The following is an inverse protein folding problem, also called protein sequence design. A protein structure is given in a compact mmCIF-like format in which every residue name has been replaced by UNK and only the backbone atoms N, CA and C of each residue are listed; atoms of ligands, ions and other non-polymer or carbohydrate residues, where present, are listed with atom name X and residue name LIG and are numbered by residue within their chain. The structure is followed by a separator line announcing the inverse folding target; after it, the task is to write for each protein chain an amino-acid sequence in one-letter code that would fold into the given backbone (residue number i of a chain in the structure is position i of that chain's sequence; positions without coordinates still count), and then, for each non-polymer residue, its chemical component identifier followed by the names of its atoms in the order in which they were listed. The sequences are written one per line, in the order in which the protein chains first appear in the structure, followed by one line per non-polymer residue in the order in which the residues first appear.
data_IF_460262770337
#
_entry.id   IF_460262770337
#
_cell.length_a   1.000
_cell.length_b   1.000
_cell.length_c   1.000
_cell.angle_alpha   90.00
_cell.angle_beta   90.00
_cell.angle_gamma   90.00
#
_symmetry.space_group_name_H-M   'P 1'
#
loop_
_entity.id
_entity.type
_entity.pdbx_description
1 polymer ?
#
# COMPACT_ATOMS: atom_id res chain seq x y z
N UNK A 1 11.32 15.53 -13.88
CA UNK A 1 10.54 16.71 -13.41
C UNK A 1 9.63 15.57 -12.42
N UNK A 2 8.39 15.24 -12.68
CA UNK A 2 7.80 14.19 -11.66
C UNK A 2 8.15 13.62 -11.25
N UNK A 3 8.97 12.10 -11.67
CA UNK A 3 9.93 11.74 -10.70
C UNK A 3 10.59 12.27 -9.50
N UNK A 4 11.67 13.19 -10.22
CA UNK A 4 12.67 13.91 -9.28
C UNK A 4 11.56 14.54 -8.31
N UNK A 5 10.30 14.89 -8.36
CA UNK A 5 9.56 15.35 -6.99
C UNK A 5 9.28 14.29 -6.58
N UNK A 6 8.82 13.43 -6.72
CA UNK A 6 7.86 12.03 -5.99
C UNK A 6 9.51 11.44 -5.29
N UNK A 7 10.48 11.35 -5.68
CA UNK A 7 12.02 11.02 -4.72
C UNK A 7 12.11 12.09 -3.41
N UNK A 8 12.40 13.67 -4.17
CA UNK A 8 12.15 14.21 -3.50
C UNK A 8 11.48 14.53 -1.77
N UNK A 9 10.00 13.97 -2.26
CA UNK A 9 9.00 14.49 -1.21
C UNK A 9 9.22 12.56 -0.45
N UNK A 10 9.62 11.60 -1.03
CA UNK A 10 9.75 10.12 -0.08
C UNK A 10 11.47 10.46 0.54
N UNK A 11 11.70 11.10 0.21
CA UNK A 11 13.05 11.62 0.88
C UNK A 11 12.57 12.76 2.37
N UNK A 12 12.39 13.48 1.63
CA UNK A 12 11.69 14.01 2.97
C UNK A 12 10.72 13.61 3.89
N UNK A 13 9.79 12.84 3.60
CA UNK A 13 9.11 11.83 4.64
C UNK A 13 10.24 11.05 5.38
N UNK A 14 11.04 10.25 4.71
CA UNK A 14 12.24 9.63 5.50
C UNK A 14 13.21 10.28 6.55
N UNK A 15 13.56 11.58 6.02
CA UNK A 15 14.50 12.53 6.96
C UNK A 15 13.47 12.92 8.21
N UNK A 16 12.38 13.26 7.95
CA UNK A 16 11.39 13.81 8.71
C UNK A 16 11.20 12.48 9.99
N UNK A 17 10.95 11.23 9.53
CA UNK A 17 10.63 10.50 10.65
C UNK A 17 12.02 10.39 11.01
N UNK A 18 13.09 9.99 10.49
CA UNK A 18 14.47 10.14 11.48
C UNK A 18 14.64 11.07 12.11
N UNK A 19 14.03 11.94 12.22
CA UNK A 19 14.24 13.58 13.28
C UNK A 19 13.43 13.52 14.22
N UNK A 20 12.19 12.41 14.02
CA UNK A 20 11.28 12.32 15.21
C UNK A 20 11.75 10.84 16.29
N UNK A 21 13.08 10.41 15.99
CA UNK A 21 13.28 9.33 16.75
C UNK A 21 13.41 7.91 16.38
N UNK A 22 12.73 7.83 15.04
CA UNK A 22 12.55 6.78 14.69
C UNK A 22 14.00 5.97 13.99
N UNK A 23 13.92 4.45 14.41
CA UNK A 23 15.15 3.77 13.16
C UNK A 23 14.67 3.40 12.23
N UNK A 24 14.53 3.93 10.96
CA UNK A 24 14.19 3.66 10.06
C UNK A 24 14.60 2.56 8.98
N UNK A 25 14.04 1.90 8.42
CA UNK A 25 14.77 0.79 7.42
C UNK A 25 14.97 1.31 6.25
N UNK A 26 13.51 1.66 6.31
CA UNK A 26 13.09 2.00 4.37
C UNK A 26 11.77 2.96 4.30
N UNK A 27 11.66 3.62 3.75
CA UNK A 27 10.37 4.64 3.27
C UNK A 27 10.05 4.26 1.85
N UNK A 28 8.87 3.86 1.48
CA UNK A 28 8.09 3.48 0.47
C UNK A 28 7.23 4.40 -0.03
N UNK A 29 7.10 4.64 -1.31
CA UNK A 29 5.93 5.47 -1.56
C UNK A 29 4.77 4.92 -1.81
N UNK A 30 3.64 5.05 -1.47
CA UNK A 30 2.28 4.01 -1.86
C UNK A 30 1.48 5.13 -2.25
N UNK A 31 0.28 4.36 -3.09
CA UNK A 31 -0.59 4.97 -4.04
C UNK A 31 -0.62 5.35 -4.87
N UNK A 32 -1.46 6.85 -5.54
CA UNK A 32 -1.77 7.37 -6.85
C UNK A 32 -0.68 7.05 -7.85
N UNK A 33 0.44 6.99 -7.35
CA UNK A 33 1.49 7.66 -8.32
C UNK A 33 2.49 6.13 -8.78
N UNK A 34 1.80 5.16 -7.71
CA UNK A 34 2.76 3.86 -8.50
C UNK A 34 1.63 2.73 -9.38
N UNK A 35 0.07 3.76 -9.50
CA UNK A 35 -0.86 3.14 -10.08
C UNK A 35 -0.61 4.09 -11.22
N UNK A 36 -0.36 5.40 -11.68
CA UNK A 36 -0.18 6.32 -12.61
C UNK A 36 -1.24 6.80 -12.47
N UNK A 37 -1.91 6.91 -11.43
CA UNK A 37 -3.89 7.94 -10.90
C UNK A 37 -3.19 9.36 -10.79
N UNK A 38 -1.99 9.79 -10.44
CA UNK A 38 -1.78 10.84 -9.87
C UNK A 38 -1.83 11.86 -10.76
N UNK A 39 -2.06 13.14 -10.68
CA UNK A 39 -2.52 14.36 -11.55
C UNK A 39 -1.17 15.69 -10.71
N UNK A 40 -0.78 15.90 -11.34
CA UNK A 40 -0.13 17.11 -11.18
C UNK A 40 -0.58 18.33 -12.30
N UNK A 41 -1.35 19.65 -11.41
CA UNK A 41 -1.61 20.65 -12.50
C UNK A 41 -1.21 22.03 -11.27
N UNK A 42 -1.46 23.34 -12.39
CA UNK A 42 -1.02 24.74 -11.60
C UNK A 42 -2.65 24.07 -10.36
N UNK A 43 -3.49 23.78 -10.35
CA UNK A 43 -4.65 23.68 -9.40
C UNK A 43 -5.14 22.73 -8.85
N UNK A 44 -4.44 21.40 -8.59
CA UNK A 44 -4.23 20.63 -8.30
C UNK A 44 -3.03 19.31 -8.42
N UNK A 45 -1.99 19.26 -6.86
CA UNK A 45 -1.20 18.39 -7.18
C UNK A 45 -1.33 16.67 -6.11
N UNK A 46 -1.81 16.03 -6.61
CA UNK A 46 -1.69 14.93 -5.82
C UNK A 46 -0.69 14.35 -4.91
N UNK A 47 -1.23 14.21 -3.81
CA UNK A 47 -0.42 13.79 -2.63
C UNK A 47 0.40 12.78 -2.41
N UNK A 48 1.94 13.06 -1.99
CA UNK A 48 2.74 11.65 -2.07
C UNK A 48 2.67 11.58 -0.53
N UNK A 49 1.69 10.19 -0.38
CA UNK A 49 1.80 9.19 0.55
C UNK A 49 2.99 8.32 0.72
N UNK A 50 3.12 7.53 1.72
CA UNK A 50 4.45 7.04 2.28
C UNK A 50 4.32 5.62 3.20
N UNK A 51 4.84 4.53 3.37
CA UNK A 51 5.17 4.03 4.50
C UNK A 51 6.22 3.48 4.34
N UNK A 52 6.57 3.32 5.87
CA UNK A 52 7.91 2.87 6.39
C UNK A 52 8.36 2.26 7.44
N UNK A 53 9.32 1.03 7.62
CA UNK A 53 9.41 0.02 8.27
C UNK A 53 10.59 0.33 8.82
N UNK A 54 10.02 0.25 10.33
CA UNK A 54 11.07 1.18 11.40
C UNK A 54 11.09 -0.07 12.36
N UNK A 55 12.40 -0.07 13.32
CA UNK A 55 12.27 -0.92 14.11
C UNK A 55 12.49 -0.83 16.05
N UNK A 56 12.26 -1.12 16.48
CA UNK A 56 11.63 -1.28 17.90
C UNK A 56 13.06 -1.41 18.50
N UNK A 57 13.18 -0.41 19.96
CA UNK A 57 14.79 -0.65 20.31
C UNK A 57 14.33 -2.07 21.17
N UNK A 58 15.34 -2.17 21.93
CA UNK A 58 15.36 -3.46 22.86
C UNK A 58 14.44 -3.96 23.94
N UNK A 59 14.49 -2.51 24.63
CA UNK A 59 13.82 -2.18 25.85
C UNK A 59 12.91 -2.41 25.40
N UNK A 60 12.32 -2.02 23.81
CA UNK A 60 10.20 -2.31 23.21
C UNK A 60 10.00 -3.76 23.86
N UNK A 61 11.09 -4.44 23.36
CA UNK A 61 10.88 -6.19 23.07
C UNK A 61 10.63 -6.32 25.01
N UNK A 62 12.25 -5.98 25.46
CA UNK A 62 11.77 -6.87 26.94
C UNK A 62 10.64 -6.18 27.49
N UNK A 63 10.35 -4.90 27.15
CA UNK A 63 8.71 -4.20 28.36
C UNK A 63 7.74 -4.79 27.42
N UNK A 64 7.54 -5.89 26.25
CA UNK A 64 6.48 -6.25 25.33
C UNK A 64 5.96 -5.64 25.02
N UNK A 65 6.18 -3.97 24.82
CA UNK A 65 5.24 -2.71 23.90
C UNK A 65 4.69 -3.32 22.56
N UNK A 66 3.74 -3.20 22.55
CA UNK A 66 2.58 -3.01 21.15
C UNK A 66 3.42 -2.84 19.80
N UNK A 67 3.77 -3.23 18.85
CA UNK A 67 4.35 -2.44 18.03
C UNK A 67 3.79 -1.42 17.10
N UNK A 68 4.95 -0.39 16.69
CA UNK A 68 4.14 0.60 16.39
C UNK A 68 3.71 0.74 14.99
N UNK A 69 2.43 1.11 15.14
CA UNK A 69 1.38 0.99 13.78
C UNK A 69 0.69 2.74 14.31
N UNK A 70 1.13 3.57 13.28
CA UNK A 70 0.66 4.94 13.91
C UNK A 70 0.92 5.60 12.53
N UNK A 71 0.54 6.67 11.91
CA UNK A 71 0.54 7.86 10.70
C UNK A 71 1.10 9.00 11.20
N UNK A 72 2.12 9.39 10.61
CA UNK A 72 2.74 10.59 10.90
C UNK A 72 2.27 11.99 9.56
N UNK A 73 1.51 12.95 10.24
CA UNK A 73 1.00 13.88 8.72
C UNK A 73 1.85 14.97 9.26
N UNK A 74 2.56 15.06 7.33
CA UNK A 74 3.56 16.35 7.51
C UNK A 74 3.14 17.84 7.54
N UNK A 75 3.35 18.75 7.70
CA UNK A 75 3.21 20.07 7.72
C UNK A 75 2.28 20.28 6.20
N UNK A 76 2.36 19.50 4.94
CA UNK A 76 1.59 19.80 3.78
C UNK A 76 0.80 18.94 3.49
N UNK A 77 0.25 18.10 4.92
CA UNK A 77 -1.15 17.50 4.18
C UNK A 77 -0.24 15.69 4.37
N UNK A 78 0.48 16.01 3.72
CA UNK A 78 0.76 14.21 2.98
C UNK A 78 0.85 13.36 4.26
N UNK A 79 1.18 12.00 4.08
CA UNK A 79 0.98 11.29 5.11
C UNK A 79 2.22 10.04 5.30
N UNK A 80 3.04 9.78 6.32
CA UNK A 80 4.05 8.85 6.19
C UNK A 80 3.34 7.77 7.73
N UNK A 81 2.90 6.98 6.63
CA UNK A 81 2.58 5.54 7.81
C UNK A 81 3.33 5.02 7.92
N UNK A 82 3.74 4.43 9.55
CA UNK A 82 5.04 4.15 10.31
C UNK A 82 4.33 2.85 11.02
N UNK A 83 5.35 1.95 10.15
CA UNK A 83 4.96 0.22 10.47
C UNK A 83 6.77 -0.29 11.15
N UNK A 84 6.10 -0.78 12.29
CA UNK A 84 7.42 -1.63 13.16
C UNK A 84 7.61 -3.17 12.14
N UNK A 85 8.93 -3.33 12.22
CA UNK A 85 8.77 -4.08 11.04
C UNK A 85 8.36 -5.94 11.28
N UNK A 86 7.86 -5.77 12.28
CA UNK A 86 6.80 -7.15 12.83
C UNK A 86 5.62 -7.29 12.38
N UNK A 87 4.97 -5.89 12.07
CA UNK A 87 3.56 -5.34 11.44
C UNK A 87 3.83 -5.70 9.80
N UNK A 88 4.69 -5.15 8.88
CA UNK A 88 5.42 -5.10 8.26
C UNK A 88 5.35 -6.21 7.02
N UNK A 89 6.23 -7.36 8.02
CA UNK A 89 6.14 -8.70 7.50
C UNK A 89 5.13 -9.59 7.61
N UNK A 90 4.44 -9.19 8.62
CA UNK A 90 3.05 -9.84 9.19
C UNK A 90 2.37 -9.39 7.92
N UNK A 91 2.02 -8.03 7.09
CA UNK A 91 1.09 -8.19 6.27
C UNK A 91 1.55 -7.98 5.00
N UNK A 92 2.61 -8.45 4.71
CA UNK A 92 3.18 -9.11 3.63
C UNK A 92 2.92 -10.80 3.70
N UNK A 93 3.16 -11.82 4.73
CA UNK A 93 2.56 -12.84 4.43
C UNK A 93 0.64 -12.98 4.19
N UNK A 94 0.18 -12.02 4.94
CA UNK A 94 -1.33 -12.00 4.79
C UNK A 94 -1.73 -11.35 3.44
N UNK A 95 -0.36 -11.02 2.54
CA UNK A 95 -0.90 -10.95 1.56
C UNK A 95 -1.64 -9.44 0.99
N UNK A 96 -1.73 -8.68 1.74
CA UNK A 96 -2.14 -7.24 2.09
C UNK A 96 -1.64 -6.89 0.91
N UNK A 97 -2.60 -6.29 -0.20
CA UNK A 97 -2.51 -5.45 -1.17
C UNK A 97 -1.49 -4.53 -1.12
N UNK A 98 -1.85 -3.72 -0.47
CA UNK A 98 -1.16 -1.85 0.27
C UNK A 98 -0.20 -2.23 0.67
N UNK A 99 0.68 -3.42 0.62
CA UNK A 99 1.60 -3.28 1.76
C UNK A 99 2.42 -4.64 0.39
N UNK A 100 2.12 -5.28 -0.37
CA UNK A 100 2.66 -6.08 -1.40
C UNK A 100 2.89 -5.21 -2.55
N UNK A 101 2.60 -4.34 -2.88
CA UNK A 101 2.63 -3.23 -3.89
C UNK A 101 4.07 -2.07 -3.36
N UNK A 102 4.64 -2.20 -2.39
CA UNK A 102 5.54 -1.37 -1.51
C UNK A 102 6.75 -2.11 -1.94
N UNK A 103 6.77 -3.87 -2.44
CA UNK A 103 7.87 -4.78 -3.31
C UNK A 103 8.26 -3.92 -5.16
N UNK A 104 7.25 -3.21 -5.52
CA UNK A 104 7.04 -2.87 -6.82
C UNK A 104 7.22 -1.42 -7.23
N UNK A 105 7.51 -0.61 -6.05
CA UNK A 105 7.57 0.54 -6.48
C UNK A 105 8.62 0.97 -6.51
N UNK A 106 8.69 2.26 -7.61
CA UNK A 106 10.46 2.41 -8.14
C UNK A 106 10.75 3.59 -6.88
N UNK A 107 10.41 3.95 -6.32
CA UNK A 107 10.05 5.08 -5.82
C UNK A 107 10.34 5.25 -3.53
N UNK A 108 11.55 4.22 -3.96
CA UNK A 108 12.14 4.48 -2.24
C UNK A 108 13.12 4.72 -1.45
N UNK A 109 13.56 4.83 -0.51
CA UNK A 109 14.82 5.52 0.22
C UNK A 109 15.10 4.15 1.38
N UNK A 110 16.07 3.87 1.13
CA UNK A 110 16.72 2.52 2.06
C UNK A 110 17.65 3.13 3.18
N UNK A 111 17.91 3.24 4.04
CA UNK A 111 18.55 3.55 5.53
C UNK A 111 20.14 2.56 4.79
N UNK A 112 20.86 3.03 4.54
CA UNK A 112 22.18 2.92 4.29
C UNK A 112 22.57 1.80 5.11
N UNK A 113 22.58 1.45 6.41
CA UNK A 113 22.66 0.40 7.52
C UNK A 113 22.30 -0.70 7.22
N UNK A 114 21.13 -0.72 6.79
CA UNK A 114 20.31 -1.77 6.58
C UNK A 114 20.21 -2.50 5.19
N UNK A 115 21.17 -2.15 4.03
CA UNK A 115 20.83 -1.85 2.81
C UNK A 115 21.15 -3.43 2.61
N UNK A 116 22.02 -3.86 2.76
CA UNK A 116 22.55 -5.14 2.72
C UNK A 116 21.13 -6.62 2.90
N UNK A 117 20.75 -6.19 4.04
CA UNK A 117 19.59 -6.81 4.40
C UNK A 117 18.51 -6.96 4.04
N UNK A 118 18.21 -5.43 3.71
CA UNK A 118 16.94 -5.47 3.18
C UNK A 118 16.16 -5.62 2.13
N UNK A 119 17.79 -5.38 1.01
CA UNK A 119 17.37 -5.68 -0.91
C UNK A 119 17.00 -6.75 -0.93
N UNK A 120 17.71 -7.99 -0.49
CA UNK A 120 16.79 -8.95 -0.79
C UNK A 120 15.07 -9.11 -0.95
N UNK A 121 14.44 -8.20 -0.31
CA UNK A 121 12.97 -8.02 -0.20
C UNK A 121 12.42 -7.62 -1.52
N UNK A 122 13.65 -6.81 -2.06
CA UNK A 122 13.22 -6.10 -3.37
C UNK A 122 13.25 -6.88 -4.22
N UNK A 123 14.67 -7.52 -4.31
CA UNK A 123 15.47 -7.94 -5.40
C UNK A 123 14.37 -9.50 -5.45
N UNK A 124 13.56 -10.04 -4.84
CA UNK A 124 13.12 -11.65 -3.87
C UNK A 124 11.57 -11.45 -4.78
N UNK A 125 10.97 -10.08 -5.31
CA UNK A 125 9.50 -9.53 -4.22
C UNK A 125 8.65 -10.51 -5.45
N UNK A 126 9.44 -11.06 -6.63
CA UNK A 126 8.35 -11.83 -7.15
C UNK A 126 8.25 -13.25 -6.74
N UNK A 127 8.60 -13.64 -5.87
CA UNK A 127 8.75 -15.01 -5.25
C UNK A 127 8.02 -14.80 -4.00
N UNK A 128 8.28 -13.55 -2.73
CA UNK A 128 7.07 -13.13 -1.99
C UNK A 128 5.93 -12.81 -2.06
N UNK A 129 5.36 -12.29 -3.19
CA UNK A 129 4.50 -12.05 -4.07
C UNK A 129 3.53 -13.82 -4.15
N UNK A 130 4.06 -14.63 -4.27
CA UNK A 130 3.14 -15.53 -5.00
C UNK A 130 3.50 -16.61 -2.94
N UNK A 131 3.65 -15.97 -2.02
CA UNK A 131 3.58 -16.59 -0.91
C UNK A 131 2.13 -17.34 -0.66
N UNK A 132 1.01 -16.57 -0.61
CA UNK A 132 -0.30 -17.10 -0.29
C UNK A 132 -1.07 -16.89 -1.72
N UNK A 133 -1.49 -17.51 -2.53
CA UNK A 133 -1.97 -16.93 -4.08
C UNK A 133 -3.62 -16.44 -3.67
N UNK A 134 -4.13 -17.51 -3.10
CA UNK A 134 -5.22 -17.62 -2.47
C UNK A 134 -5.63 -16.76 -1.43
N UNK A 135 -4.99 -16.74 -0.46
CA UNK A 135 -4.97 -15.23 0.50
C UNK A 135 -5.19 -13.72 0.23
N UNK A 136 -3.88 -13.73 -1.54
CA UNK A 136 -3.94 -12.71 -2.04
C UNK A 136 -5.22 -12.14 -2.80
N UNK A 137 -5.79 -13.06 -3.62
CA UNK A 137 -7.78 -13.16 -3.91
C UNK A 137 -8.43 -12.83 -3.29
N UNK A 138 -8.13 -13.20 -2.03
CA UNK A 138 -9.48 -12.96 -1.08
C UNK A 138 -9.08 -11.47 -0.03
N UNK A 139 -7.82 -11.12 -0.54
CA UNK A 139 -7.66 -9.78 0.04
C UNK A 139 -7.70 -8.58 -1.26
N UNK A 140 -8.00 -8.79 -2.63
CA UNK A 140 -7.94 -8.36 -3.65
C UNK A 140 -10.16 -8.18 -3.33
N UNK A 141 -11.26 -9.09 -2.82
CA UNK A 141 -12.17 -9.17 -2.94
C UNK A 141 -13.04 -8.18 -1.53
N UNK A 142 -12.14 -8.61 -0.47
CA UNK A 142 -11.90 -7.95 0.44
C UNK A 142 -12.37 -6.30 0.62
N UNK A 143 -11.08 -5.52 -0.13
CA UNK A 143 -10.80 -4.18 -0.29
C UNK A 143 -11.56 -4.13 -1.50
N UNK A 144 -12.34 -4.50 -2.36
CA UNK A 144 -13.47 -3.82 -3.08
C UNK A 144 -14.60 -4.00 -1.98
N UNK A 145 -14.86 -4.85 -1.34
CA UNK A 145 -16.33 -4.65 -0.10
C UNK A 145 -16.37 -3.53 0.41
N UNK A 146 -14.79 -3.47 1.27
CA UNK A 146 -14.46 -2.01 2.02
C UNK A 146 -14.63 -1.14 0.92
N UNK A 147 -14.21 -0.95 -0.05
CA UNK A 147 -14.68 0.57 -0.71
C UNK A 147 -15.90 0.79 -1.05
N UNK A 148 -16.77 -0.52 -1.40
CA UNK A 148 -18.31 -0.30 -1.36
C UNK A 148 -19.02 -0.15 -0.35
N UNK A 149 -18.39 -0.41 0.81
CA UNK A 149 -19.28 0.01 2.20
C UNK A 149 -18.62 1.44 2.53
N UNK A 150 -17.50 2.03 2.20
CA UNK A 150 -17.08 3.52 2.37
C UNK A 150 -17.68 4.52 1.39
N UNK A 151 -18.20 3.84 0.11
CA UNK A 151 -18.56 4.70 -1.08
C UNK A 151 -19.36 5.99 -0.91
N UNK A 152 -20.60 5.76 0.37
CA UNK A 152 -22.10 6.34 0.95
C UNK A 152 -21.62 7.10 2.05
N UNK A 153 -20.76 6.47 2.71
CA UNK A 153 -20.20 6.56 4.30
C UNK A 153 -19.32 8.08 4.69
N UNK A 154 -20.19 8.68 5.67
CA UNK A 154 -20.03 10.28 5.63
C UNK A 154 -18.65 10.18 7.01
N UNK A 155 -17.35 9.92 6.23
CA UNK A 155 -16.63 10.44 7.25
C UNK A 155 -16.26 11.58 7.47
N UNK A 156 -15.76 12.16 8.36
CA UNK A 156 -15.54 13.66 9.14
C UNK A 156 -14.66 14.49 7.94
N UNK A 157 -13.73 13.66 6.96
CA UNK A 157 -13.17 14.56 5.81
C UNK A 157 -14.13 14.84 4.67
N UNK A 158 -15.12 13.54 4.46
CA UNK A 158 -15.98 13.23 3.31
C UNK A 158 -17.64 14.09 3.39
N UNK A 159 -17.97 15.04 4.62
CA UNK A 159 -19.63 15.08 5.10
C UNK A 159 -19.44 15.67 3.79
N UNK A 160 -19.04 17.16 3.50
CA UNK A 160 -19.60 18.14 2.25
C UNK A 160 -19.65 17.59 1.17
N UNK A 161 -18.81 16.69 1.11
CA UNK A 161 -18.78 15.82 -0.40
C UNK A 161 -19.99 14.75 -0.56
N UNK A 162 -20.14 13.84 0.47
CA UNK A 162 -21.50 13.12 0.55
C UNK A 162 -22.62 14.07 0.31
N UNK A 163 -23.05 15.15 1.49
CA UNK A 163 -23.80 15.80 1.32
C UNK A 163 -24.16 16.33 -0.19
N UNK A 164 -23.09 16.96 -0.66
CA UNK A 164 -23.29 17.27 -2.37
C UNK A 164 -23.59 16.74 -2.84
N UNK A 165 -23.03 15.35 -3.20
CA UNK A 165 -23.14 14.62 -4.47
C UNK A 165 -23.30 13.46 -3.89
N UNK A 166 -23.91 13.12 -3.05
CA UNK A 166 -24.48 11.40 -2.30
C UNK A 166 -22.63 10.88 -1.74
N UNK A 167 -22.30 10.63 -2.65
CA UNK A 167 -20.83 9.73 -2.50
C UNK A 167 -19.69 10.18 -3.19
N UNK A 168 -18.16 9.49 -2.44
CA UNK A 168 -17.20 9.70 -3.02
C UNK A 168 -16.63 8.92 -3.99
N UNK A 169 -16.45 9.52 -5.06
CA UNK A 169 -16.21 8.48 -6.63
C UNK A 169 -14.86 8.07 -6.44
N UNK A 170 -13.90 8.46 -5.19
CA UNK A 170 -12.78 8.46 -4.96
C UNK A 170 -12.87 6.66 -4.49
N UNK A 171 -13.48 6.00 -3.88
CA UNK A 171 -14.39 4.83 -3.59
C UNK A 171 -14.54 4.11 -4.94
N UNK A 172 -15.41 4.76 -5.86
CA UNK A 172 -15.82 4.06 -6.97
C UNK A 172 -14.47 3.62 -7.85
N UNK A 173 -13.54 4.90 -7.93
CA UNK A 173 -12.34 4.81 -8.83
C UNK A 173 -11.81 3.40 -8.38
N UNK A 174 -11.74 3.41 -6.86
CA UNK A 174 -10.98 2.03 -6.14
C UNK A 174 -11.82 1.20 -6.53
N UNK A 175 -13.02 0.86 -6.96
CA UNK A 175 -13.67 -0.22 -7.38
C UNK A 175 -12.82 -0.91 -8.59
N UNK A 176 -12.98 -0.10 -9.25
CA UNK A 176 -12.82 -0.24 -10.70
C UNK A 176 -11.81 -0.59 -11.02
N UNK A 177 -10.58 0.03 -10.48
CA UNK A 177 -9.46 -0.23 -10.22
C UNK A 177 -9.12 -1.72 -10.08
N UNK A 178 -9.51 -2.02 -8.70
CA UNK A 178 -9.44 -3.52 -8.54
C UNK A 178 -10.18 -4.59 -9.39
N UNK A 179 -11.26 -4.24 -9.76
CA UNK A 179 -12.00 -5.14 -11.15
C UNK A 179 -10.66 -5.38 -11.51
N UNK A 180 -10.10 -4.19 -12.47
CA UNK A 180 -9.02 -4.57 -13.79
C UNK A 180 -7.70 -4.99 -13.39
N UNK A 181 -7.52 -4.55 -11.79
CA UNK A 181 -6.14 -5.95 -11.26
C UNK A 181 -6.37 -7.03 -11.45
N UNK A 182 -7.86 -6.95 -10.39
CA UNK A 182 -8.19 -8.67 -10.64
C UNK A 182 -7.86 -9.49 -11.78
N UNK A 183 -8.52 -8.73 -12.62
CA UNK A 183 -9.16 -9.25 -14.05
C UNK A 183 -7.21 -9.38 -14.99
N UNK A 184 -6.47 -8.78 -14.47
CA UNK A 184 -5.09 -8.91 -14.69
C UNK A 184 -4.17 -9.38 -14.23
N UNK A 185 -4.44 -9.45 -13.00
CA UNK A 185 -4.30 -10.52 -12.15
C UNK A 185 -4.08 -12.51 -12.32
N UNK A 186 -4.95 -12.50 -12.59
CA UNK A 186 -5.73 -14.26 -12.82
C UNK A 186 -5.49 -14.53 -14.28
N UNK A 187 -5.15 -13.81 -15.30
CA UNK A 187 -4.91 -13.71 -16.56
C UNK A 187 -3.11 -13.92 -16.41
N UNK A 188 -2.82 -13.78 -15.81
CA UNK A 188 -1.06 -13.68 -15.57
C UNK A 188 -0.32 -12.25 -16.06
N UNK A 189 -0.97 -11.26 -16.03
CA UNK A 189 0.31 -10.25 -16.44
C UNK A 189 0.86 -10.15 -15.19
N UNK A 190 2.36 -9.94 -15.14
CA UNK A 190 2.97 -9.85 -14.25
C UNK A 190 3.03 -8.70 -13.27
N UNK A 191 2.45 -9.16 -11.92
CA UNK A 191 2.23 -8.05 -10.79
C UNK A 191 2.39 -6.81 -10.69
N UNK A 192 3.70 -6.50 -11.01
CA UNK A 192 4.70 -4.89 -11.26
C UNK A 192 3.69 -4.08 -12.36
N UNK A 193 3.00 -4.85 -13.61
CA UNK A 193 2.47 -4.12 -14.04
C UNK A 193 0.47 -4.21 -14.13
N UNK A 194 0.22 -4.89 -13.13
CA UNK A 194 -1.18 -4.84 -12.59
C UNK A 194 -1.34 -4.02 -11.77
N UNK A 195 -0.65 -3.36 -10.96
CA UNK A 195 -0.76 -2.17 -10.16
C UNK A 195 -0.68 -0.77 -11.10
N UNK A 196 -0.18 -0.93 -12.71
CA UNK A 196 -0.34 0.28 -13.34
C UNK A 196 -1.56 -0.16 -13.77
N UNK A 197 -2.34 1.14 -13.95
CA UNK A 197 -4.13 0.95 -14.62
C UNK A 197 -3.60 1.64 -15.92
N UNK A 198 -4.36 0.80 -17.46
CA UNK A 198 -4.32 0.95 -18.35
C UNK A 198 -5.85 1.81 -19.13
N UNK A 199 -6.76 1.80 -17.78
CA UNK A 199 -7.92 2.39 -17.70
C UNK A 199 -7.58 4.15 -17.00
N UNK A 200 -6.35 4.27 -17.15
CA UNK A 200 -6.38 5.70 -16.31
C UNK A 200 -7.49 7.24 -16.44
N UNK A 201 -7.73 7.02 -18.08
CA UNK A 201 -8.50 8.30 -18.12
C UNK A 201 -9.96 7.61 -17.80
N UNK A 202 -10.60 6.80 -17.51
CA UNK A 202 -11.56 6.55 -17.25
C UNK A 202 -11.88 6.20 -15.84
N UNK A 203 -10.72 5.70 -15.48
CA UNK A 203 -10.87 5.59 -13.94
C UNK A 203 -10.57 7.44 -12.87
N UNK A 204 -9.71 8.33 -13.72
CA UNK A 204 -9.98 9.57 -13.31
C UNK A 204 -11.28 10.56 -13.02
N UNK A 205 -11.99 9.64 -14.83
CA UNK A 205 -13.60 10.34 -14.68
C UNK A 205 -14.46 10.04 -13.37
N UNK A 206 -14.11 8.88 -13.53
CA UNK A 206 -15.03 8.20 -11.94
C UNK A 206 -14.37 8.60 -10.48
N UNK A 207 -13.14 8.84 -10.37
CA UNK A 207 -12.43 9.59 -9.20
C UNK A 207 -12.88 11.40 -8.83
N UNK A 208 -13.36 12.02 -10.17
CA UNK A 208 -13.92 13.11 -10.24
C UNK A 208 -15.46 12.82 -10.49
N UNK A 209 -16.01 11.94 -10.08
CA UNK A 209 -17.70 11.96 -10.09
C UNK A 209 -18.22 12.26 -11.56
N UNK A 210 -17.90 11.62 -12.43
CA UNK A 210 -18.47 11.71 -13.89
C UNK A 210 -18.48 10.34 -14.10
N UNK A 211 -19.23 10.71 -15.42
CA UNK A 211 -19.43 9.30 -16.93
C UNK A 211 -18.62 9.34 -17.33
N UNK A 212 -17.92 8.09 -18.46
CA UNK A 212 -17.10 8.44 -19.28
C UNK A 212 -17.45 9.13 -20.53
N UNK A 213 -18.60 9.78 -20.55
CA UNK A 213 -19.04 11.14 -21.50
C UNK A 213 -18.58 12.38 -20.79
N UNK A 214 -18.03 12.52 -19.63
CA UNK A 214 -17.83 14.07 -18.56
C UNK A 214 -18.74 14.54 -17.83
N UNK A 215 -19.86 14.12 -18.33
CA UNK A 215 -21.49 14.05 -17.47
C UNK A 215 -21.15 13.88 -15.83
N UNK A 216 -21.64 14.53 -15.03
CA UNK A 216 -21.93 14.33 -13.51
C UNK A 216 -22.85 12.98 -13.57
N UNK A 217 -21.89 11.57 -12.63
CA UNK A 217 -22.66 10.66 -12.40
C UNK A 217 -23.87 11.01 -11.50
N UNK A 218 -25.11 10.50 -11.49
CA UNK A 218 -25.85 10.20 -10.35
C UNK A 218 -25.65 9.44 -9.26
N UNK A 219 -25.63 9.66 -7.91
CA UNK A 219 -25.61 8.58 -7.19
C UNK A 219 -26.06 7.42 -7.39
N UNK A 220 -27.00 6.98 -7.46
CA UNK A 220 -28.21 6.20 -7.89
C UNK A 220 -26.51 4.99 -8.89
N UNK A 221 -26.62 5.52 -9.81
CA UNK A 221 -25.66 4.85 -10.69
C UNK A 221 -24.72 4.70 -10.58
N UNK A 222 -23.86 5.73 -9.79
CA UNK A 222 -22.94 5.34 -8.75
C UNK A 222 -22.53 3.88 -7.89
N UNK A 223 -23.77 4.23 -7.37
CA UNK A 223 -23.99 3.03 -6.52
C UNK A 223 -24.08 1.69 -7.47
N UNK A 224 -24.91 1.48 -8.49
CA UNK A 224 -24.95 0.14 -9.28
C UNK A 224 -23.46 -0.10 -10.17
N UNK A 225 -23.06 0.83 -10.30
CA UNK A 225 -21.72 0.63 -11.04
C UNK A 225 -20.57 0.16 -10.09
N UNK A 226 -20.93 0.45 -8.59
CA UNK A 226 -19.94 0.39 -7.30
C UNK A 226 -20.20 -0.97 -7.20
N UNK A 227 -21.44 -1.39 -7.22
CA UNK A 227 -21.88 -2.95 -7.10
C UNK A 227 -21.08 -3.88 -8.27
N UNK A 228 -21.73 -3.51 -9.32
CA UNK A 228 -21.03 -4.39 -10.49
C UNK A 228 -19.62 -4.64 -10.52
N UNK A 229 -18.99 -3.28 -10.19
CA UNK A 229 -17.52 -3.67 -9.93
C UNK A 229 -17.07 -4.28 -8.72
N UNK A 230 -17.74 -4.91 -7.66
CA UNK A 230 -17.11 -5.34 -6.71
C UNK A 230 -17.73 -6.60 -6.99
N UNK A 231 -18.96 -7.21 -7.53
CA UNK A 231 -19.32 -8.44 -8.11
C UNK A 231 -18.57 -8.96 -9.13
N UNK A 232 -18.01 -8.10 -9.97
CA UNK A 232 -16.86 -8.94 -10.69
C UNK A 232 -15.91 -9.34 -9.88
N UNK A 233 -14.99 -8.17 -9.65
CA UNK A 233 -14.32 -8.94 -8.31
C UNK A 233 -14.36 -9.62 -7.84
N UNK A 234 -15.39 -10.19 -7.20
CA UNK A 234 -15.95 -11.34 -6.28
C UNK A 234 -15.86 -12.45 -6.97
N UNK A 235 -16.76 -12.66 -8.30
CA UNK A 235 -16.36 -13.39 -9.22
C UNK A 235 -14.99 -14.35 -9.61
N UNK A 236 -14.19 -12.93 -10.36
CA UNK A 236 -13.09 -13.01 -11.04
C UNK A 236 -11.79 -14.17 -9.29
N UNK A 237 -12.23 -12.96 -8.64
CA UNK A 237 -11.18 -13.81 -7.49
C UNK A 237 -11.71 -15.53 -6.95
N UNK A 238 -13.07 -15.30 -6.33
CA UNK A 238 -13.50 -17.11 -6.67
C UNK A 238 -13.48 -17.95 -7.39
N UNK A 239 -13.94 -17.26 -8.22
CA UNK A 239 -13.61 -18.89 -9.10
C UNK A 239 -12.05 -19.08 -9.80
N UNK A 240 -11.22 -18.20 -9.27
CA UNK A 240 -9.61 -18.65 -9.13
C UNK A 240 -8.89 -19.14 -8.21
N UNK A 241 -9.47 -19.37 -7.03
CA UNK A 241 -8.97 -20.00 -5.78
C UNK A 241 -9.06 -21.48 -6.00
N UNK A 242 -7.38 -21.32 -5.91
CA UNK A 242 -7.49 -23.08 -5.69
C UNK A 242 -8.13 -23.74 -4.55
N UNK A 243 -8.32 -25.17 -4.55
CA UNK A 243 -9.23 -26.12 -3.50
C UNK A 243 -8.50 -26.17 -1.84
N UNK A 244 -7.41 -25.72 -1.93
CA UNK A 244 -6.00 -25.86 -0.86
C UNK A 244 -5.52 -24.57 -0.88
N UNK A 245 -5.38 -23.98 0.48
CA UNK A 245 -4.04 -22.24 0.65
C UNK A 245 -3.09 -23.34 0.42
N UNK A 246 -2.15 -23.06 -0.40
CA UNK A 246 -0.88 -23.34 -0.53
C UNK A 246 0.11 -22.10 -0.10
N UNK A 247 1.12 -22.43 0.61
CA UNK A 247 2.00 -21.36 0.99
C UNK A 247 3.19 -21.72 0.41
N UNK A 248 3.99 -20.78 -0.16
CA UNK A 248 5.42 -21.24 -0.97
C UNK A 248 6.11 -20.67 0.45
N UNK A 249 6.93 -21.88 0.56
CA UNK A 249 7.73 -22.41 1.62
C UNK A 249 9.19 -21.49 1.47
N UNK A 250 9.51 -21.44 0.06
CA UNK A 250 10.87 -20.24 -0.55
C UNK A 250 10.34 -19.30 0.22
N UNK A 251 9.36 -18.47 -0.57
CA UNK A 251 8.85 -16.88 0.34
C UNK A 251 9.17 -16.60 1.67
N UNK A 252 8.52 -18.09 1.89
CA UNK A 252 8.21 -17.96 3.96
C UNK A 252 9.82 -17.91 4.64
N UNK A 253 10.38 -18.47 3.62
CA UNK A 253 11.98 -18.51 4.47
C UNK A 253 12.76 -17.01 3.95
N UNK A 254 12.40 -16.55 3.09
CA UNK A 254 12.64 -15.18 2.57
C UNK A 254 12.67 -14.50 3.34
N UNK A 255 11.68 -13.91 3.77
CA UNK A 255 10.50 -13.06 4.75
C UNK A 255 11.23 -13.62 6.18
N UNK A 256 11.21 -14.40 6.67
CA UNK A 256 12.37 -15.34 7.78
C UNK A 256 13.36 -14.80 7.93
N UNK A 257 14.12 -15.18 7.11
CA UNK A 257 15.23 -14.60 7.21
C UNK A 257 15.83 -13.20 7.06
N UNK A 258 15.18 -12.34 6.08
CA UNK A 258 15.28 -10.90 5.90
C UNK A 258 14.81 -10.41 7.34
N UNK A 259 13.61 -10.51 7.96
CA UNK A 259 13.32 -9.90 9.21
C UNK A 259 14.42 -10.36 10.18
N UNK A 260 14.71 -11.74 10.30
CA UNK A 260 15.70 -11.99 11.05
C UNK A 260 17.04 -11.58 11.45
N UNK A 261 17.70 -10.95 9.91
CA UNK A 261 18.93 -10.39 9.91
C UNK A 261 18.39 -9.17 10.39
N UNK A 262 17.94 -8.25 10.25
CA UNK A 262 17.67 -7.18 10.59
C UNK A 262 17.23 -6.24 11.76
N UNK A 263 16.64 -7.50 12.74
CA UNK A 263 16.35 -7.60 14.11
C UNK A 263 17.79 -7.98 14.50
N UNK A 264 18.39 -9.06 14.57
CA UNK A 264 19.89 -9.37 15.46
C UNK A 264 20.48 -8.25 15.26
N UNK A 265 20.47 -7.64 13.62
CA UNK A 265 21.88 -6.45 13.60
C UNK A 265 21.11 -5.53 14.64
N UNK A 266 20.34 -4.56 14.70
CA UNK A 266 19.54 -4.03 15.69
C UNK A 266 19.67 -4.20 17.09
N UNK A 267 19.74 -5.27 17.49
CA UNK A 267 19.63 -5.75 18.82
C UNK A 267 21.44 -5.84 19.03
N UNK A 268 22.04 -6.33 18.55
CA UNK A 268 23.65 -6.01 18.26
C UNK A 268 23.91 -4.87 18.20
N UNK A 269 23.38 -4.04 17.78
CA UNK A 269 24.12 -2.34 17.90
C UNK A 269 23.84 -1.70 19.69
N UNK A 270 22.21 -2.11 19.77
CA UNK A 270 21.98 -1.63 21.01
C UNK A 270 22.76 -2.41 21.92
N UNK A 271 23.06 -3.26 22.43
CA UNK A 271 24.05 -4.20 23.37
C UNK A 271 25.34 -3.83 23.14
N UNK A 272 25.74 -3.56 22.01
CA UNK A 272 27.00 -2.68 22.21
C UNK A 272 27.29 -1.49 22.73
N UNK A 273 26.51 -1.13 22.04
CA UNK A 273 25.99 0.97 23.18
C UNK A 273 26.45 0.82 24.19
N UNK A 274 25.44 -0.22 24.77
CA UNK A 274 25.34 -0.26 26.55
C UNK A 274 26.17 -0.45 26.77
N UNK A 275 27.31 -1.35 26.33
CA UNK A 275 28.68 -1.63 26.71
C UNK A 275 30.24 -0.42 26.77
N UNK A 276 29.07 0.55 26.23
CA UNK A 276 30.54 1.82 26.06
C UNK A 276 30.13 3.01 27.25
N UNK A 277 28.71 2.84 27.64
CA UNK A 277 28.40 4.31 28.19
C UNK A 277 28.29 3.71 30.07
#
# INVERSE_FOLDING_TARGET
MREELIMKRVKEHYDYLQSLGYEVVCTCLQGSQNYGLDEYSEEYMSDVDTKSIVLPALDDFIAAKAPISTTVVLENNEHAEVKDIRIMFEMFKKMNLSYVELLYTDFNIINPKYAYLISPLFQKRDIIATYNRNQFLRCISGMAQEKRKALCHPYPGLIEKIEKYGYDGKQLHHCARLAEFALRYVEGVPLKDCYKSEKREELMMLKKQKDFKGNMLPCEIAIEWCDHYCDAVYTITHENLKPTDEINEEAWEILKNIQGAILKERMREELLNEEID
#
